data_IF_825467981321
#
_entry.id   IF_825467981321
#
_cell.length_a   1.000
_cell.length_b   1.000
_cell.length_c   1.000
_cell.angle_alpha   90.00
_cell.angle_beta   90.00
_cell.angle_gamma   90.00
#
_symmetry.space_group_name_H-M   'P 1'
#
loop_
_entity.id
_entity.type
_entity.pdbx_description
1 polymer ?
#
# COMPACT_ATOMS: atom_id res chain seq x y z
N UNK A 1 -38.92 -26.70 47.90
CA UNK A 1 -39.16 -27.94 46.91
C UNK A 1 -37.48 -27.69 45.66
N UNK A 2 -37.12 -27.90 45.83
CA UNK A 2 -35.53 -27.74 45.05
C UNK A 2 -35.93 -29.00 43.98
N UNK A 3 -36.32 -28.73 42.97
CA UNK A 3 -35.99 -29.49 41.49
C UNK A 3 -35.12 -29.57 41.41
N UNK A 4 -34.02 -30.85 41.58
CA UNK A 4 -32.64 -31.70 41.36
C UNK A 4 -32.85 -31.08 39.48
N UNK A 5 -32.17 -30.95 38.80
CA UNK A 5 -31.87 -30.84 37.30
C UNK A 5 -31.44 -32.54 37.57
N UNK A 6 -31.89 -33.65 36.25
CA UNK A 6 -31.82 -34.91 35.93
C UNK A 6 -29.84 -35.33 35.16
N UNK A 7 -29.38 -35.40 35.98
CA UNK A 7 -27.98 -35.79 35.09
C UNK A 7 -28.24 -35.98 33.77
N UNK A 8 -28.80 -36.68 33.38
CA UNK A 8 -28.58 -36.54 31.96
C UNK A 8 -29.71 -35.51 31.42
N UNK A 9 -29.87 -34.82 31.73
CA UNK A 9 -30.29 -33.51 31.11
C UNK A 9 -29.10 -32.28 30.69
N UNK A 10 -27.76 -32.71 31.63
CA UNK A 10 -26.87 -31.84 31.88
C UNK A 10 -25.75 -32.33 30.57
N UNK A 11 -26.17 -33.70 30.50
CA UNK A 11 -24.81 -34.13 29.54
C UNK A 11 -25.36 -34.36 28.10
N UNK A 12 -26.39 -34.25 27.92
CA UNK A 12 -27.15 -33.79 26.51
C UNK A 12 -26.61 -32.30 25.95
N UNK A 13 -26.77 -31.42 27.25
CA UNK A 13 -26.75 -30.26 27.27
C UNK A 13 -25.39 -29.69 26.95
N UNK A 14 -24.31 -30.59 27.79
CA UNK A 14 -23.20 -30.38 27.06
C UNK A 14 -22.21 -31.08 25.57
N UNK A 15 -23.34 -32.19 25.36
CA UNK A 15 -22.49 -32.33 24.06
C UNK A 15 -23.05 -31.58 23.18
N UNK A 16 -24.68 -31.04 22.78
CA UNK A 16 -25.08 -29.98 22.39
C UNK A 16 -24.18 -28.79 22.15
N UNK A 17 -23.75 -28.52 23.29
CA UNK A 17 -22.64 -27.27 23.12
C UNK A 17 -21.36 -27.62 23.08
N UNK A 18 -20.93 -28.49 23.01
CA UNK A 18 -19.51 -29.00 22.60
C UNK A 18 -19.92 -29.71 20.78
N UNK A 19 -20.89 -30.44 20.07
CA UNK A 19 -21.02 -29.92 18.83
C UNK A 19 -21.55 -29.33 18.07
N UNK A 20 -22.06 -27.99 18.87
CA UNK A 20 -22.57 -26.58 18.31
C UNK A 20 -20.89 -25.72 18.27
N UNK A 21 -19.76 -26.19 19.54
CA UNK A 21 -18.53 -25.36 19.27
C UNK A 21 -17.91 -26.52 18.21
N UNK A 22 -17.91 -27.65 17.75
CA UNK A 22 -16.82 -28.43 16.86
C UNK A 22 -17.54 -27.76 15.34
N UNK A 23 -18.83 -27.40 15.23
CA UNK A 23 -19.40 -27.19 13.79
C UNK A 23 -19.07 -26.29 13.68
N UNK A 24 -19.00 -24.76 14.29
CA UNK A 24 -18.56 -23.68 14.41
C UNK A 24 -16.77 -23.63 13.81
N UNK A 25 -16.02 -24.53 14.79
CA UNK A 25 -14.61 -24.65 13.91
C UNK A 25 -14.63 -24.71 12.94
N UNK A 26 -15.25 -26.10 12.39
CA UNK A 26 -15.07 -26.96 11.50
C UNK A 26 -15.90 -26.07 9.77
N UNK A 27 -16.54 -25.39 10.06
CA UNK A 27 -17.20 -24.00 8.87
C UNK A 27 -16.10 -22.91 8.60
N UNK A 28 -14.98 -23.09 9.59
CA UNK A 28 -14.30 -22.09 8.88
C UNK A 28 -12.78 -22.95 8.33
N UNK A 29 -13.12 -24.20 7.37
CA UNK A 29 -11.93 -25.00 6.90
C UNK A 29 -11.89 -25.11 5.51
N UNK A 30 -10.86 -24.17 5.14
CA UNK A 30 -10.25 -24.80 3.71
C UNK A 30 -10.66 -23.84 2.50
N UNK A 31 -9.67 -22.39 2.98
CA UNK A 31 -9.73 -21.78 1.68
C UNK A 31 -8.87 -21.85 1.21
N UNK A 32 -8.83 -22.69 -0.61
CA UNK A 32 -7.51 -22.72 -0.93
C UNK A 32 -6.44 -22.02 -0.80
N UNK A 33 -5.28 -23.06 -1.53
CA UNK A 33 -3.79 -22.56 -1.17
C UNK A 33 -3.59 -21.03 -1.84
N UNK A 34 -4.23 -20.88 -2.87
CA UNK A 34 -4.47 -19.55 -3.48
C UNK A 34 -5.30 -18.29 -3.13
N UNK A 35 -6.08 -18.56 -2.15
CA UNK A 35 -6.41 -17.52 -1.42
C UNK A 35 -5.90 -17.60 0.08
N UNK A 36 -5.40 -18.56 0.71
CA UNK A 36 -4.36 -18.59 1.87
C UNK A 36 -3.41 -17.75 1.46
N UNK A 37 -2.46 -17.91 0.49
CA UNK A 37 -1.57 -16.90 0.16
C UNK A 37 -2.00 -15.44 0.11
N UNK A 38 -2.88 -14.81 -0.80
CA UNK A 38 -3.04 -13.73 -0.85
C UNK A 38 -3.64 -13.29 0.35
N UNK A 39 -4.55 -13.66 1.60
CA UNK A 39 -4.93 -13.49 2.87
C UNK A 39 -3.74 -13.44 3.64
N UNK A 40 -2.69 -14.14 3.33
CA UNK A 40 -1.64 -14.07 4.58
C UNK A 40 -0.53 -12.83 4.12
N UNK A 41 -0.75 -12.07 2.86
CA UNK A 41 0.04 -10.40 2.78
C UNK A 41 -1.05 -9.44 3.24
N UNK A 42 -2.14 -9.70 3.19
CA UNK A 42 -3.00 -9.05 3.92
C UNK A 42 -3.14 -8.64 5.59
N UNK A 43 -3.21 -9.34 6.21
CA UNK A 43 -3.00 -9.69 7.41
C UNK A 43 -2.72 -8.39 8.08
N UNK A 44 -3.52 -8.00 9.81
CA UNK A 44 -3.84 -6.94 10.31
C UNK A 44 -4.37 -6.13 9.75
N UNK A 45 -4.55 -4.53 10.26
CA UNK A 45 -5.44 -3.70 10.18
C UNK A 45 -4.84 -2.85 9.11
N UNK A 46 -6.27 -2.09 8.12
CA UNK A 46 -5.95 -1.49 7.25
C UNK A 46 -6.59 0.06 7.54
N UNK A 47 -5.96 1.11 7.72
CA UNK A 47 -6.98 2.47 7.72
C UNK A 47 -7.40 3.54 6.57
N UNK A 48 -8.15 3.76 6.51
CA UNK A 48 -9.03 4.75 5.78
C UNK A 48 -8.14 5.99 6.05
N UNK A 49 -8.59 7.51 5.07
CA UNK A 49 -7.98 8.32 5.08
C UNK A 49 -7.89 9.57 6.26
N UNK A 50 -9.07 9.30 7.35
CA UNK A 50 -9.36 9.64 8.78
C UNK A 50 -8.68 8.73 9.66
N UNK A 51 -7.81 7.88 9.39
CA UNK A 51 -6.99 6.95 10.44
C UNK A 51 -8.24 5.53 11.03
N UNK A 52 -9.21 5.47 10.80
CA UNK A 52 -10.13 4.41 11.47
C UNK A 52 -9.79 3.10 10.73
N UNK A 53 -10.36 2.05 11.17
CA UNK A 53 -10.08 0.90 10.88
C UNK A 53 -10.89 0.50 9.92
N UNK A 54 -10.79 0.16 8.56
CA UNK A 54 -11.41 -0.08 7.37
C UNK A 54 -11.79 -1.27 6.90
N UNK A 55 -10.68 -2.13 6.83
CA UNK A 55 -10.41 -3.31 6.85
C UNK A 55 -9.62 -4.24 7.99
N UNK A 56 -9.99 -4.86 8.67
CA UNK A 56 -9.25 -5.96 9.56
C UNK A 56 -9.28 -7.20 9.69
N UNK A 57 -7.78 -8.18 9.33
CA UNK A 57 -7.55 -8.97 8.62
C UNK A 57 -6.87 -10.34 9.39
N UNK A 58 -7.95 -10.99 10.03
CA UNK A 58 -7.30 -11.68 10.76
C UNK A 58 -7.93 -13.29 10.75
N UNK A 59 -6.72 -14.28 10.23
CA UNK A 59 -6.66 -15.31 9.60
C UNK A 59 -7.33 -15.38 8.61
N UNK A 60 -8.36 -16.36 8.46
CA UNK A 60 -9.26 -16.18 7.46
C UNK A 60 -10.71 -15.54 7.51
N UNK A 61 -10.42 -14.17 8.05
CA UNK A 61 -11.21 -13.11 8.16
C UNK A 61 -10.99 -12.06 7.77
N UNK A 62 -12.13 -10.83 7.52
CA UNK A 62 -12.09 -9.42 7.59
C UNK A 62 -13.09 -9.25 8.12
N UNK A 63 -12.56 -8.09 8.68
CA UNK A 63 -13.73 -7.58 9.63
C UNK A 63 -14.92 -8.47 10.51
N UNK A 64 -14.19 -9.77 10.98
CA UNK A 64 -14.80 -10.70 11.76
C UNK A 64 -15.77 -11.99 10.34
N UNK A 65 -15.76 -11.06 9.30
CA UNK A 65 -16.55 -12.13 8.03
C UNK A 65 -15.57 -12.94 7.74
N UNK A 66 -16.28 -14.42 7.61
CA UNK A 66 -15.51 -15.67 6.69
C UNK A 66 -15.02 -15.01 5.31
N UNK A 67 -13.65 -15.43 5.14
CA UNK A 67 -13.57 -15.40 3.80
C UNK A 67 -13.29 -17.07 2.79
N UNK A 68 -14.61 -16.16 1.68
CA UNK A 68 -14.97 -17.49 1.25
C UNK A 68 -13.65 -18.25 0.19
N UNK A 69 -13.60 -17.24 -0.53
CA UNK A 69 -12.34 -17.36 -1.47
C UNK A 69 -11.79 -15.97 -2.47
N UNK A 70 -10.27 -15.97 -2.85
CA UNK A 70 -9.92 -14.82 -3.63
C UNK A 70 -9.77 -15.42 -4.89
N UNK A 71 -10.90 -14.47 -6.23
CA UNK A 71 -11.01 -15.27 -7.67
C UNK A 71 -10.05 -13.71 -8.09
N UNK A 72 -10.03 -14.11 -9.87
CA UNK A 72 -9.48 -13.19 -10.64
C UNK A 72 -8.04 -12.54 -10.28
N UNK A 73 -7.02 -13.42 -9.38
CA UNK A 73 -6.14 -12.50 -9.23
C UNK A 73 -5.23 -12.19 -10.27
N UNK A 74 -4.65 -11.05 -10.57
CA UNK A 74 -3.44 -10.68 -11.50
C UNK A 74 -2.47 -10.18 -10.71
N UNK A 75 -1.34 -9.84 -11.40
CA UNK A 75 0.11 -9.33 -10.80
C UNK A 75 0.76 -10.26 -9.91
N UNK A 76 1.58 -9.25 -9.36
CA UNK A 76 2.79 -10.22 -9.01
C UNK A 76 2.87 -10.40 -7.47
N UNK A 77 4.36 -10.75 -6.33
CA UNK A 77 4.07 -11.54 -5.20
C UNK A 77 3.64 -9.91 -4.13
N UNK A 78 4.20 -8.66 -4.71
CA UNK A 78 3.72 -8.05 -3.92
C UNK A 78 2.35 -6.52 -4.47
N UNK A 79 2.64 -6.74 -5.58
CA UNK A 79 1.71 -6.27 -6.46
C UNK A 79 0.29 -6.76 -6.95
N UNK A 80 -0.76 -6.62 -6.86
CA UNK A 80 -2.04 -7.48 -7.25
C UNK A 80 -3.26 -6.94 -7.06
N UNK A 81 -4.29 -7.67 -7.91
CA UNK A 81 -5.83 -7.59 -7.51
C UNK A 81 -6.12 -8.76 -7.66
N UNK A 82 -7.56 -8.52 -6.71
CA UNK A 82 -8.38 -9.63 -6.43
C UNK A 82 -9.98 -9.08 -6.26
N UNK A 83 -10.82 -10.11 -6.63
CA UNK A 83 -12.12 -10.43 -5.71
C UNK A 83 -12.00 -10.70 -4.55
N UNK A 84 -11.96 -10.23 -3.20
CA UNK A 84 -12.13 -10.96 -2.33
C UNK A 84 -13.73 -11.65 -1.92
N UNK A 85 -14.40 -12.75 -1.45
CA UNK A 85 -15.41 -12.88 -1.39
C UNK A 85 -15.67 -13.28 -0.01
N UNK A 86 -16.18 -13.13 0.99
CA UNK A 86 -16.38 -12.97 2.06
C UNK A 86 -18.21 -13.33 2.34
N UNK A 87 -18.40 -13.55 3.35
CA UNK A 87 -20.18 -13.71 4.09
C UNK A 87 -20.42 -12.68 4.98
N UNK A 88 -21.00 -11.89 4.88
CA UNK A 88 -21.70 -10.98 5.59
C UNK A 88 -23.27 -10.89 5.85
N UNK A 89 -23.58 -10.94 6.89
CA UNK A 89 -25.32 -11.20 7.34
C UNK A 89 -25.68 -12.09 6.85
N UNK A 90 -25.10 -13.05 6.38
CA UNK A 90 -25.67 -15.04 5.77
C UNK A 90 -25.53 -14.65 4.06
N UNK A 91 -25.20 -13.29 3.79
CA UNK A 91 -24.99 -13.54 1.68
C UNK A 91 -23.00 -13.11 1.44
N UNK A 92 -23.41 -13.55 0.52
CA UNK A 92 -22.09 -13.17 -0.05
C UNK A 92 -22.19 -12.07 -1.03
N UNK A 93 -20.76 -10.80 -0.33
CA UNK A 93 -20.29 -9.80 -0.49
C UNK A 93 -19.03 -10.32 -1.27
N UNK A 94 -18.53 -9.26 -2.17
CA UNK A 94 -17.82 -9.33 -2.85
C UNK A 94 -16.78 -7.88 -2.67
N UNK A 95 -15.23 -8.12 -2.31
CA UNK A 95 -14.25 -6.99 -1.91
C UNK A 95 -13.61 -6.93 -3.26
N UNK A 96 -13.43 -5.92 -3.93
CA UNK A 96 -12.50 -5.73 -5.11
C UNK A 96 -11.38 -5.16 -4.47
N UNK A 97 -10.07 -5.76 -5.03
CA UNK A 97 -9.31 -5.14 -3.84
C UNK A 97 -8.00 -4.88 -4.67
N UNK A 98 -7.41 -3.78 -5.15
CA UNK A 98 -5.90 -3.72 -5.80
C UNK A 98 -5.12 -3.29 -4.65
N UNK A 99 -3.80 -4.11 -4.86
CA UNK A 99 -2.61 -4.05 -3.20
C UNK A 99 -1.57 -3.45 -3.98
N UNK A 100 -0.66 -3.05 -3.66
CA UNK A 100 0.32 -2.57 -3.70
C UNK A 100 1.14 -2.52 -2.51
N UNK A 101 2.61 -2.60 -2.37
CA UNK A 101 3.61 -3.29 -1.67
C UNK A 101 3.44 -4.16 -0.22
N UNK A 102 1.84 -4.88 -0.53
CA UNK A 102 1.71 -5.78 0.15
C UNK A 102 2.19 -7.11 0.73
N UNK A 103 2.68 -7.61 1.68
CA UNK A 103 3.57 -8.83 2.04
C UNK A 103 5.09 -8.38 2.46
N UNK A 104 5.54 -7.08 2.31
CA UNK A 104 6.44 -6.51 3.16
C UNK A 104 5.55 -5.32 4.12
N UNK A 105 5.40 -5.15 5.03
CA UNK A 105 4.44 -4.18 5.84
C UNK A 105 5.25 -2.76 6.03
N UNK A 106 5.32 -1.74 5.11
CA UNK A 106 5.73 -0.55 5.27
C UNK A 106 4.97 0.32 5.33
N UNK A 107 5.20 1.20 5.20
CA UNK A 107 3.96 2.67 5.10
C UNK A 107 3.56 3.18 3.76
N UNK A 108 4.35 2.65 2.61
CA UNK A 108 3.87 2.48 1.57
C UNK A 108 2.66 1.51 0.79
N UNK A 109 2.67 0.11 2.00
CA UNK A 109 1.31 -0.40 1.84
C UNK A 109 0.30 -0.36 1.69
N UNK A 110 -0.19 -0.26 0.25
CA UNK A 110 -1.85 0.50 0.51
C UNK A 110 -2.51 -0.76 -0.35
N UNK A 111 -4.07 -0.55 -0.31
CA UNK A 111 -4.94 -1.32 -0.74
C UNK A 111 -6.32 0.04 -1.40
N UNK A 112 -6.85 -0.03 -2.71
CA UNK A 112 -7.14 0.08 -2.95
C UNK A 112 -9.09 -0.70 -3.05
N UNK A 113 -9.52 -0.39 -1.99
CA UNK A 113 -10.90 -0.80 -2.23
C UNK A 113 -12.24 -0.17 -2.85
N UNK A 114 -12.33 -1.70 -3.46
CA UNK A 114 -13.99 -1.15 -4.53
C UNK A 114 -13.60 -0.23 -5.69
N UNK A 115 -12.14 0.07 -6.01
CA UNK A 115 -11.82 0.31 -7.31
C UNK A 115 -11.86 -0.23 -8.78
N UNK A 116 -12.84 0.12 -9.60
CA UNK A 116 -13.17 -0.21 -10.80
C UNK A 116 -11.49 -0.35 -11.51
N UNK A 117 -11.42 -1.79 -12.04
CA UNK A 117 -10.25 -2.22 -12.88
C UNK A 117 -9.75 -0.66 -14.14
N UNK A 118 -8.75 -0.55 -13.87
CA UNK A 118 -8.67 0.76 -14.59
C UNK A 118 -8.76 1.91 -14.46
N UNK A 119 -9.68 2.33 -13.27
CA UNK A 119 -10.16 3.40 -12.44
C UNK A 119 -9.98 3.54 -11.12
N UNK A 120 -8.61 3.41 -10.23
CA UNK A 120 -8.58 3.08 -9.03
C UNK A 120 -9.15 4.17 -8.28
N UNK A 121 -9.36 5.75 -8.78
CA UNK A 121 -10.12 7.08 -8.36
C UNK A 121 -11.35 6.76 -8.15
N UNK A 122 -12.17 5.93 -8.04
CA UNK A 122 -13.20 5.52 -7.56
C UNK A 122 -13.16 4.51 -6.45
N UNK A 123 -12.31 3.78 -6.12
CA UNK A 123 -12.05 3.47 -4.66
C UNK A 123 -11.63 4.00 -3.39
N UNK A 124 -12.00 3.58 -2.52
CA UNK A 124 -11.14 3.55 -1.19
C UNK A 124 -9.84 3.37 -0.91
N UNK A 125 -8.79 4.42 -0.90
CA UNK A 125 -7.58 4.04 -0.48
C UNK A 125 -7.54 3.92 0.84
N UNK A 126 -6.82 2.51 1.67
CA UNK A 126 -6.20 2.30 2.84
C UNK A 126 -4.99 2.05 2.94
N UNK A 127 -4.34 2.75 4.19
CA UNK A 127 -3.04 2.49 4.38
C UNK A 127 -2.78 1.66 5.67
N UNK A 128 -1.50 0.81 5.81
CA UNK A 128 -0.93 0.12 7.05
C UNK A 128 -0.85 0.99 8.28
N UNK A 129 -0.88 1.84 8.29
CA UNK A 129 -0.39 3.40 8.99
C UNK A 129 -2.05 4.42 9.43
N UNK A 130 -2.13 4.69 10.51
CA UNK A 130 -3.50 5.75 10.74
C UNK A 130 -3.30 6.44 10.29
N UNK A 131 -1.66 7.32 9.74
CA UNK A 131 -1.24 8.54 9.31
C UNK A 131 -0.14 8.48 8.24
N UNK A 132 -0.26 8.87 6.87
CA UNK A 132 0.66 8.99 6.06
C UNK A 132 2.07 8.92 6.61
N UNK A 133 3.27 8.66 6.84
CA UNK A 133 4.53 8.58 7.04
C UNK A 133 5.45 8.50 5.81
N UNK A 134 6.09 9.77 5.77
CA UNK A 134 7.00 10.27 4.58
C UNK A 134 8.55 9.40 5.55
N UNK A 135 9.40 8.82 4.25
CA UNK A 135 10.62 8.68 4.87
C UNK A 135 11.41 9.89 4.05
N UNK A 136 11.64 9.86 3.25
CA UNK A 136 12.32 10.97 2.20
C UNK A 136 11.10 12.04 1.65
N UNK A 137 11.24 13.52 2.15
CA UNK A 137 10.22 14.53 1.35
C UNK A 137 11.33 15.56 0.39
N UNK A 138 10.63 15.93 -0.23
CA UNK A 138 11.44 17.51 -1.13
C UNK A 138 9.75 18.96 -0.79
N UNK A 139 10.67 19.45 0.28
CA UNK A 139 9.83 20.32 0.57
C UNK A 139 8.39 19.89 1.42
N UNK A 140 8.53 18.78 1.98
CA UNK A 140 7.62 18.15 3.15
C UNK A 140 6.53 17.26 2.11
N UNK A 141 6.99 17.22 0.28
CA UNK A 141 6.09 16.25 -0.04
C UNK A 141 6.62 14.65 -0.64
N UNK A 142 5.77 13.58 0.09
CA UNK A 142 6.81 12.48 0.04
C UNK A 142 6.02 11.38 -0.88
N UNK A 143 6.02 10.46 -1.28
CA UNK A 143 5.47 9.38 -1.88
C UNK A 143 4.38 8.86 -1.32
N UNK A 144 3.45 8.80 -2.17
CA UNK A 144 2.08 8.21 -1.54
C UNK A 144 1.03 9.71 -0.64
N UNK A 145 1.82 11.09 -1.09
CA UNK A 145 0.89 11.93 -0.64
C UNK A 145 -0.44 12.17 -1.63
N UNK A 146 -0.85 12.28 -1.02
CA UNK A 146 -2.52 13.02 -1.86
C UNK A 146 -2.21 14.08 -2.75
N UNK A 147 -2.73 14.01 -3.90
CA UNK A 147 -3.26 15.33 -4.54
C UNK A 147 -3.39 16.55 -3.62
N UNK A 148 -4.60 16.52 -3.39
CA UNK A 148 -5.25 17.68 -2.49
C UNK A 148 -4.25 18.37 -1.37
N UNK A 149 -2.84 17.70 -0.62
CA UNK A 149 -2.21 17.95 -0.30
C UNK A 149 -1.28 18.95 -0.88
N UNK A 150 -1.01 18.28 -1.66
CA UNK A 150 0.05 18.78 -2.77
C UNK A 150 -0.28 20.41 -3.06
N UNK A 151 -1.29 20.43 -3.83
CA UNK A 151 -2.30 21.39 -4.44
C UNK A 151 -2.27 22.52 -2.82
N UNK A 152 -2.71 21.96 -1.56
CA UNK A 152 -2.33 22.83 -0.27
C UNK A 152 -1.38 23.47 -0.14
N UNK A 153 -0.24 23.01 -0.60
CA UNK A 153 0.79 23.42 0.05
C UNK A 153 1.81 24.30 -0.96
N UNK A 154 1.40 23.89 -2.28
CA UNK A 154 2.46 24.44 -3.41
C UNK A 154 0.92 25.25 -4.11
N UNK A 155 0.03 24.63 -4.11
CA UNK A 155 -0.80 25.58 -5.42
C UNK A 155 -1.17 24.78 -6.22
N UNK A 156 -2.00 25.07 -7.72
CA UNK A 156 -1.45 24.17 -8.81
C UNK A 156 -0.21 24.22 -9.45
N UNK A 157 0.08 23.20 -10.02
CA UNK A 157 1.03 23.22 -11.06
C UNK A 157 0.74 23.17 -11.98
N UNK A 158 2.28 24.41 -12.62
CA UNK A 158 2.40 25.10 -13.92
C UNK A 158 1.92 24.60 -14.76
N UNK A 159 2.38 23.17 -15.14
CA UNK A 159 1.84 22.50 -15.98
C UNK A 159 1.17 20.83 -15.46
N UNK A 160 0.33 20.52 -16.35
CA UNK A 160 -0.17 18.96 -16.02
C UNK A 160 0.29 18.20 -17.32
N UNK A 161 0.57 17.18 -17.53
CA UNK A 161 0.32 16.36 -18.73
C UNK A 161 0.04 14.71 -18.64
N UNK A 162 -0.04 13.77 -19.47
CA UNK A 162 0.19 12.49 -19.23
C UNK A 162 1.47 11.95 -19.61
N UNK A 163 2.28 11.34 -18.34
CA UNK A 163 3.28 10.53 -18.38
C UNK A 163 3.44 9.73 -19.24
N UNK A 164 4.70 9.80 -19.83
CA UNK A 164 5.42 8.89 -21.01
C UNK A 164 3.67 7.96 -21.75
N UNK A 165 3.15 8.91 -21.87
CA UNK A 165 1.75 8.17 -22.60
C UNK A 165 1.12 6.71 -21.57
N UNK A 166 1.38 6.86 -20.47
CA UNK A 166 1.23 5.73 -19.78
C UNK A 166 -0.41 5.94 -19.50
N UNK A 167 -1.75 5.03 -19.29
CA UNK A 167 -3.03 6.11 -18.85
C UNK A 167 -3.44 6.00 -17.56
N UNK A 168 -3.70 6.97 -17.00
CA UNK A 168 -3.84 6.94 -15.16
C UNK A 168 -2.39 7.61 -14.84
N UNK A 169 -1.43 7.99 -15.52
CA UNK A 169 -0.10 8.59 -15.26
C UNK A 169 0.17 10.44 -15.44
N UNK A 170 0.11 11.07 -14.50
CA UNK A 170 0.08 12.66 -14.76
C UNK A 170 1.56 13.00 -13.93
N UNK A 171 2.38 13.75 -15.15
CA UNK A 171 3.36 14.56 -15.05
C UNK A 171 2.69 16.05 -14.68
N UNK A 172 3.01 16.34 -13.18
CA UNK A 172 2.52 17.55 -12.54
C UNK A 172 4.01 18.53 -12.34
N UNK A 173 3.87 19.66 -13.32
CA UNK A 173 5.61 20.31 -13.06
C UNK A 173 5.34 21.44 -12.38
N UNK A 174 6.55 21.94 -11.70
CA UNK A 174 6.58 23.09 -10.76
C UNK A 174 7.61 23.99 -11.50
N UNK A 175 7.75 24.81 -12.54
CA UNK A 175 8.50 25.28 -13.26
C UNK A 175 9.91 25.82 -12.33
N UNK A 176 9.31 27.11 -11.41
CA UNK A 176 10.11 27.55 -10.39
C UNK A 176 11.01 27.16 -9.23
N UNK A 177 10.06 26.04 -9.03
CA UNK A 177 10.86 25.13 -8.28
C UNK A 177 11.82 23.86 -8.92
N UNK A 178 11.93 23.52 -10.05
CA UNK A 178 12.54 22.56 -10.84
C UNK A 178 11.66 21.07 -10.23
N UNK A 179 10.56 21.10 -9.71
CA UNK A 179 10.11 19.77 -9.20
C UNK A 179 9.06 19.81 -9.94
N UNK A 180 9.33 18.26 -10.57
CA UNK A 180 8.03 17.62 -10.66
C UNK A 180 7.26 16.21 -10.19
N UNK A 181 6.48 16.00 -10.67
CA UNK A 181 5.53 15.10 -9.43
C UNK A 181 4.94 13.98 -10.66
N UNK A 182 5.35 12.63 -10.84
CA UNK A 182 4.09 11.89 -11.10
C UNK A 182 3.62 11.55 -10.38
N UNK A 183 2.01 11.95 -11.15
CA UNK A 183 1.07 11.34 -10.25
C UNK A 183 -0.19 10.48 -10.73
N UNK A 184 -0.01 9.05 -9.75
CA UNK A 184 -0.68 8.25 -9.93
C UNK A 184 -1.79 7.78 -8.80
N UNK A 185 -2.98 7.30 -9.44
CA UNK A 185 -3.80 7.39 -8.69
C UNK A 185 -4.41 8.83 -7.46
N UNK A 186 -4.18 9.74 -8.05
CA UNK A 186 -4.22 11.06 -7.52
C UNK A 186 -3.19 11.26 -5.76
N UNK A 187 -2.30 10.11 -6.57
CA UNK A 187 -1.30 10.65 -5.28
C UNK A 187 -0.08 10.79 -5.95
N UNK A 188 1.26 11.08 -5.09
CA UNK A 188 2.67 10.96 -5.53
C UNK A 188 3.26 10.15 -5.72
N UNK A 189 3.39 9.70 -7.08
CA UNK A 189 4.02 7.96 -7.20
C UNK A 189 5.50 8.27 -7.29
N UNK A 190 5.67 9.39 -7.79
CA UNK A 190 7.51 9.83 -7.68
C UNK A 190 7.69 10.93 -7.31
N UNK A 191 8.78 11.51 -7.30
CA UNK A 191 9.03 12.88 -7.03
C UNK A 191 10.64 13.39 -7.75
N UNK A 192 10.87 14.24 -8.72
CA UNK A 192 11.74 14.37 -9.30
C UNK A 192 12.36 15.92 -8.87
N UNK A 193 13.50 15.82 -8.92
CA UNK A 193 14.63 17.68 -8.84
C UNK A 193 15.23 17.58 -9.88
N UNK A 194 14.98 18.20 -10.12
CA UNK A 194 15.54 19.26 -11.77
C UNK A 194 17.06 19.55 -11.34
N UNK A 195 18.06 19.52 -12.13
CA UNK A 195 19.49 20.43 -12.24
C UNK A 195 19.48 21.52 -11.82
N UNK A 196 18.43 22.42 -12.51
CA UNK A 196 18.01 24.02 -12.43
C UNK A 196 16.95 24.30 -11.19
N UNK A 197 16.37 23.67 -10.44
CA UNK A 197 15.82 24.38 -9.51
C UNK A 197 16.12 24.50 -8.08
N UNK A 198 15.82 24.73 -7.15
CA UNK A 198 15.95 25.11 -5.49
C UNK A 198 16.06 24.02 -4.72
N UNK A 199 15.38 23.30 -5.32
CA UNK A 199 14.74 22.05 -4.41
C UNK A 199 15.93 21.00 -4.01
N UNK A 200 15.65 20.78 -2.71
CA UNK A 200 16.50 19.64 -1.89
C UNK A 200 15.82 18.71 -1.71
N UNK A 201 16.21 17.36 -1.37
CA UNK A 201 15.68 16.51 0.28
C UNK A 201 15.97 17.04 1.26
N UNK A 202 14.75 16.36 2.00
CA UNK A 202 14.62 17.49 3.15
C UNK A 202 15.42 16.50 3.91
N UNK A 203 15.58 15.12 4.46
CA UNK A 203 16.98 14.94 4.92
C UNK A 203 17.89 14.65 4.66
N UNK A 204 18.69 14.70 3.62
CA UNK A 204 19.60 15.11 3.36
C UNK A 204 20.60 16.70 3.25
N UNK A 205 19.53 17.17 2.57
CA UNK A 205 19.82 18.57 1.82
C UNK A 205 20.20 18.37 0.73
N UNK A 206 20.22 17.53 -0.48
CA UNK A 206 20.88 17.07 -1.12
C UNK A 206 20.02 17.46 -2.46
N UNK A 207 20.70 17.46 -3.42
CA UNK A 207 19.80 17.80 -4.90
C UNK A 207 21.09 17.23 -6.37
N UNK A 208 20.74 17.91 -7.17
CA UNK A 208 21.54 16.96 -8.76
C UNK A 208 22.98 17.38 -8.60
N UNK A 209 23.05 18.61 -7.45
CA UNK A 209 24.66 19.16 -7.79
C UNK A 209 25.43 18.21 -6.52
N UNK A 210 25.06 16.72 -5.67
CA UNK A 210 25.42 16.25 -4.90
C UNK A 210 25.80 14.83 -5.82
N UNK A 211 26.97 14.25 -5.88
CA UNK A 211 27.08 12.96 -6.19
C UNK A 211 26.19 11.80 -5.90
N UNK A 212 26.04 10.74 -6.71
CA UNK A 212 25.54 9.52 -6.03
C UNK A 212 26.06 9.24 -4.98
N UNK A 213 26.99 9.09 -5.07
CA UNK A 213 27.91 8.69 -4.18
C UNK A 213 27.99 8.82 -2.37
N UNK A 214 27.41 10.13 -2.53
CA UNK A 214 27.32 11.08 -1.21
C UNK A 214 26.17 10.87 -0.88
N UNK A 215 24.83 10.55 -1.35
CA UNK A 215 23.58 9.92 -1.66
C UNK A 215 23.87 8.84 -0.70
N UNK A 216 24.60 7.56 -1.31
CA UNK A 216 24.54 6.04 -0.88
C UNK A 216 25.33 5.94 0.84
N UNK A 217 26.33 7.56 0.74
CA UNK A 217 27.10 7.55 2.24
C UNK A 217 26.00 7.38 3.16
N UNK A 218 25.42 8.22 2.95
CA UNK A 218 24.58 9.36 3.73
C UNK A 218 23.47 8.19 4.38
N UNK A 219 22.66 7.65 3.48
CA UNK A 219 21.60 6.69 3.62
C UNK A 219 22.41 5.16 3.72
N UNK A 220 23.71 5.39 3.79
CA UNK A 220 24.67 3.94 4.59
C UNK A 220 24.29 2.99 3.28
N UNK A 221 24.19 3.25 2.56
CA UNK A 221 23.97 1.90 1.31
C UNK A 221 25.36 1.60 0.96
N UNK A 222 25.43 0.80 0.99
CA UNK A 222 26.93 -0.58 0.28
C UNK A 222 26.69 -0.22 -1.24
N UNK A 223 27.41 0.45 -2.17
CA UNK A 223 27.69 0.18 -3.73
C UNK A 223 27.54 -1.63 -3.59
N UNK A 224 26.55 -1.50 -4.81
CA UNK A 224 26.58 -2.84 -5.62
C UNK A 224 27.92 -3.08 -7.12
N UNK A 225 28.56 -3.43 -6.51
CA UNK A 225 29.77 -3.69 -7.43
C UNK A 225 28.86 -4.05 -9.03
N UNK A 226 29.64 -3.30 -9.94
CA UNK A 226 28.50 -3.45 -11.46
C UNK A 226 27.55 -2.64 -11.57
N UNK A 227 26.64 -2.47 -10.48
CA UNK A 227 25.70 -1.08 -10.96
C UNK A 227 26.29 0.05 -11.30
N UNK A 228 26.17 0.53 -12.82
CA UNK A 228 27.40 1.70 -12.75
C UNK A 228 26.67 3.12 -12.06
N UNK A 229 27.26 3.99 -12.47
CA UNK A 229 27.51 5.28 -11.94
C UNK A 229 26.28 5.90 -12.03
N UNK A 230 25.09 5.45 -12.54
CA UNK A 230 23.73 5.67 -12.73
C UNK A 230 22.80 4.96 -12.38
N UNK A 231 22.71 4.05 -11.59
CA UNK A 231 21.55 3.24 -10.88
C UNK A 231 20.94 4.20 -9.83
N UNK A 232 19.75 2.97 -9.03
CA UNK A 232 19.33 3.38 -8.40
C UNK A 232 19.57 2.18 -7.36
N UNK A 233 19.19 3.16 -6.21
CA UNK A 233 19.60 2.19 -4.56
C UNK A 233 18.22 2.48 -3.71
N UNK A 234 18.18 1.41 -2.86
CA UNK A 234 17.22 1.48 -1.34
C UNK A 234 17.47 2.39 -0.89
N UNK A 235 16.79 3.71 -0.48
CA UNK A 235 16.97 4.24 0.87
C UNK A 235 16.72 4.10 1.97
N UNK A 236 15.88 3.40 2.18
CA UNK A 236 15.28 2.52 3.31
C UNK A 236 14.23 2.70 3.26
N UNK A 237 12.81 1.88 4.03
CA UNK A 237 11.56 2.01 3.89
C UNK A 237 10.70 1.81 2.87
N UNK A 238 11.34 1.18 1.99
CA UNK A 238 10.65 0.79 0.48
C UNK A 238 10.67 1.83 -0.38
N UNK A 239 11.83 3.15 -0.39
CA UNK A 239 12.13 4.12 -1.01
C UNK A 239 13.15 3.62 -2.23
N UNK A 240 13.40 4.21 -3.14
CA UNK A 240 14.29 4.12 -4.00
C UNK A 240 14.85 5.22 -4.58
N UNK A 241 15.97 5.80 -4.85
CA UNK A 241 16.85 7.25 -5.52
C UNK A 241 17.62 6.81 -6.68
N UNK A 242 16.85 7.20 -7.81
CA UNK A 242 17.47 6.79 -9.11
C UNK A 242 18.14 8.14 -9.57
N UNK A 243 18.92 7.95 -10.19
CA UNK A 243 20.08 8.51 -11.21
C UNK A 243 20.40 8.74 -12.21
N UNK A 244 19.45 7.75 -13.19
CA UNK A 244 19.21 7.28 -14.86
C UNK A 244 19.50 8.78 -15.49
N UNK A 245 19.15 9.87 -15.03
CA UNK A 245 18.78 11.29 -15.68
C UNK A 245 19.94 12.20 -15.04
N UNK A 246 21.02 11.66 -13.99
CA UNK A 246 21.56 12.31 -13.46
C UNK A 246 22.81 13.18 -14.32
N UNK A 247 23.09 14.56 -14.24
CA UNK A 247 23.23 15.13 -13.23
C UNK A 247 21.55 15.82 -13.58
N UNK A 248 20.84 15.84 -14.74
CA UNK A 248 19.68 16.44 -15.02
C UNK A 248 18.28 16.53 -13.96
N UNK A 249 18.34 15.10 -13.85
CA UNK A 249 17.29 14.73 -12.86
C UNK A 249 17.57 13.34 -11.57
N UNK A 250 17.66 13.92 -10.52
CA UNK A 250 17.34 12.70 -9.63
C UNK A 250 16.02 12.57 -9.53
N UNK A 251 15.31 11.09 -9.08
CA UNK A 251 14.39 10.47 -8.85
C UNK A 251 13.81 9.89 -7.94
N UNK A 252 12.74 10.22 -6.82
CA UNK A 252 12.65 9.15 -5.46
C UNK A 252 11.43 8.39 -6.42
N UNK A 253 10.85 7.53 -5.82
CA UNK A 253 10.05 6.60 -6.00
C UNK A 253 9.69 5.17 -4.89
N UNK A 254 9.23 4.59 -4.92
CA UNK A 254 9.03 3.43 -4.33
C UNK A 254 9.86 2.07 -4.90
N UNK A 255 10.47 1.06 -4.57
CA UNK A 255 11.41 0.28 -5.03
C UNK A 255 10.77 -0.85 -5.92
N UNK A 256 10.85 -0.59 -7.02
CA UNK A 256 10.24 -2.33 -7.77
C UNK A 256 10.85 -3.41 -7.11
N UNK A 257 9.96 -4.04 -6.36
CA UNK A 257 10.44 -5.46 -6.48
C UNK A 257 10.07 -6.50 -7.54
#
# INVERSE_FOLDING_TARGET
>A
RGRTMNKNCFEIIYLIAVFTFLCITTAFANIDTQTASIVSKLQGQWYDEKGNVALDFEGNTVNGCPIVGAYHPAGGSGDFSCTLRIIENESYKDLFLICAHVGKPDYHSHIILNGAYGDASKGAMLLRTKTAQYYETVGGIGIDMPSKEVIAKYGEPDMRQIWRKTPGEYLWRYNRMGLELVMRYDRVDRIRILKNGDRRFDRTGFNCVNAPYEFQEVYGVRYAPGAGPFGSFEIGHGECMWFDEYPDCIELSTCCN
#
